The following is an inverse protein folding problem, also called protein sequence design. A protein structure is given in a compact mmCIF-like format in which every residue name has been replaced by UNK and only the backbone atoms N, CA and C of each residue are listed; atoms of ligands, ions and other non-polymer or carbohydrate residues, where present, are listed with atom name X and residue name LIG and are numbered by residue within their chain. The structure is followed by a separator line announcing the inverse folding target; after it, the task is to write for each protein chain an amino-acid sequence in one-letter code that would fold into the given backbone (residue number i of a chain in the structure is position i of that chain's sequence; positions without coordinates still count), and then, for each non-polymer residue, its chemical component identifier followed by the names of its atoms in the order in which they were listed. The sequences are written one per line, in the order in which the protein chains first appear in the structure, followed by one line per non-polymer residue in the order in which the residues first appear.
data_IF_321145839615
#
_entry.id   IF_321145839615
#
_cell.length_a   1.000
_cell.length_b   1.000
_cell.length_c   1.000
_cell.angle_alpha   90.00
_cell.angle_beta   90.00
_cell.angle_gamma   90.00
#
_symmetry.space_group_name_H-M   'P 1'
#
loop_
_entity.id
_entity.type
_entity.pdbx_description
1 polymer ?
#
# COMPACT_ATOMS: atom_id res chain seq x y z
N UNK A 1 7.43 -12.12 -9.92
CA UNK A 1 7.98 -10.76 -10.17
C UNK A 1 6.98 -10.27 -10.37
N UNK A 2 6.47 -8.68 -9.76
CA UNK A 2 5.43 -8.03 -9.80
C UNK A 2 5.67 -6.91 -11.26
N UNK A 3 5.08 -7.64 -12.24
CA UNK A 3 5.44 -6.61 -13.46
C UNK A 3 4.70 -5.04 -13.55
N UNK A 4 3.55 -4.67 -12.49
CA UNK A 4 3.33 -3.47 -12.76
C UNK A 4 2.76 -3.07 -11.08
N UNK A 5 3.14 -2.17 -10.36
CA UNK A 5 2.43 -1.72 -9.22
C UNK A 5 2.01 -0.33 -8.59
N UNK A 6 1.28 -0.63 -8.39
CA UNK A 6 0.33 1.20 -8.06
C UNK A 6 0.78 0.82 -6.51
N UNK A 7 1.34 1.96 -5.82
CA UNK A 7 1.27 1.74 -4.28
C UNK A 7 0.60 3.04 -3.78
N UNK A 8 -0.72 3.27 -3.73
CA UNK A 8 -1.57 3.41 -2.80
C UNK A 8 -1.48 3.95 -1.53
N UNK A 9 -0.98 5.14 -1.09
CA UNK A 9 -0.24 5.23 0.54
C UNK A 9 -1.84 6.63 1.40
N UNK A 10 -2.46 6.49 0.26
CA UNK A 10 -4.29 6.49 1.18
C UNK A 10 -4.87 6.18 1.33
N UNK A 11 -5.49 6.06 2.23
CA UNK A 11 -6.83 5.14 3.10
C UNK A 11 -7.93 5.29 2.20
N UNK A 12 -8.28 5.45 0.90
CA UNK A 12 -8.78 5.92 0.02
C UNK A 12 -9.41 5.05 -1.48
N UNK A 13 -7.92 4.95 -1.57
CA UNK A 13 -7.31 4.19 -2.97
C UNK A 13 -8.05 2.69 -2.80
N UNK A 14 -9.19 2.33 -3.45
CA UNK A 14 -9.52 0.70 -4.43
C UNK A 14 -8.93 0.24 -5.35
N UNK A 15 -8.37 -0.71 -5.23
CA UNK A 15 -8.06 -1.48 -6.57
C UNK A 15 -9.12 -2.15 -7.34
N UNK A 16 -9.69 -2.03 -8.11
CA UNK A 16 -10.92 -2.44 -8.83
C UNK A 16 -10.61 -3.05 -10.24
N UNK A 17 -11.48 -4.16 -10.71
CA UNK A 17 -11.11 -4.90 -12.56
C UNK A 17 -11.37 -3.60 -13.25
N UNK A 18 -10.38 -3.08 -13.92
CA UNK A 18 -10.17 -2.09 -15.26
C UNK A 18 -11.86 -2.14 -15.74
N UNK A 19 -12.72 -2.96 -15.94
CA UNK A 19 -14.01 -3.21 -16.64
C UNK A 19 -15.10 -2.18 -15.71
N UNK A 20 -14.59 -2.09 -14.49
CA UNK A 20 -15.71 -1.39 -13.64
C UNK A 20 -15.25 0.73 -13.60
N UNK A 21 -14.38 0.68 -14.44
CA UNK A 21 -14.21 1.79 -14.70
C UNK A 21 -14.94 2.55 -15.36
N UNK A 22 -16.02 2.44 -16.25
CA UNK A 22 -16.80 2.92 -16.72
C UNK A 22 -17.99 2.73 -16.00
N UNK A 23 -18.53 1.74 -14.78
CA UNK A 23 -19.19 1.78 -13.86
C UNK A 23 -18.95 3.27 -13.05
N UNK A 24 -17.61 3.45 -12.36
CA UNK A 24 -17.88 4.61 -11.53
C UNK A 24 -17.49 5.86 -12.49
N UNK A 25 -17.30 5.97 -13.88
CA UNK A 25 -18.11 6.92 -14.21
C UNK A 25 -19.32 7.66 -14.46
N UNK A 26 -20.07 5.82 -14.56
CA UNK A 26 -21.32 6.43 -14.30
C UNK A 26 -22.12 6.92 -12.90
N UNK A 27 -21.84 6.69 -11.94
CA UNK A 27 -22.42 6.74 -10.63
C UNK A 27 -21.64 8.68 -10.28
N UNK A 28 -20.60 8.55 -10.82
CA UNK A 28 -20.22 10.26 -10.80
C UNK A 28 -20.67 11.19 -11.08
N UNK A 29 -21.16 10.44 -12.56
CA UNK A 29 -22.01 11.02 -13.15
C UNK A 29 -23.34 11.73 -12.89
N UNK A 30 -23.99 10.52 -12.13
CA UNK A 30 -25.80 10.78 -11.88
C UNK A 30 -25.85 11.25 -10.37
N UNK A 31 -24.90 11.00 -9.44
CA UNK A 31 -24.95 10.76 -8.33
C UNK A 31 -24.35 12.02 -7.32
N UNK A 32 -23.22 12.60 -8.11
CA UNK A 32 -21.73 12.95 -8.00
C UNK A 32 -21.50 12.35 -6.90
N UNK A 33 -19.79 12.96 -6.29
CA UNK A 33 -18.97 12.59 -5.14
C UNK A 33 -18.86 13.70 -4.28
N UNK A 34 -19.33 13.60 -2.68
CA UNK A 34 -18.66 14.22 -2.00
C UNK A 34 -17.28 14.54 -1.61
N UNK A 35 -16.62 13.47 -1.78
CA UNK A 35 -14.85 13.71 -1.64
C UNK A 35 -13.96 13.43 -2.64
N UNK A 36 -13.18 13.71 -2.49
CA UNK A 36 -11.80 13.67 -3.68
C UNK A 36 -11.21 12.47 -3.33
N UNK A 37 -11.11 11.75 -4.16
CA UNK A 37 -10.88 9.89 -3.96
C UNK A 37 -9.93 9.64 -5.29
N UNK A 38 -8.46 8.70 -5.28
CA UNK A 38 -7.94 8.09 -6.18
C UNK A 38 -7.94 7.03 -5.88
N UNK A 39 -8.63 6.72 -7.06
CA UNK A 39 -9.09 5.26 -7.45
C UNK A 39 -8.30 4.32 -8.55
N UNK A 40 -7.67 2.63 -7.85
CA UNK A 40 -6.81 2.27 -8.85
C UNK A 40 -7.70 0.94 -9.57
N UNK A 41 -7.32 0.56 -10.65
CA UNK A 41 -8.20 -0.34 -11.33
C UNK A 41 -6.84 -1.27 -11.97
N UNK A 42 -7.03 -2.98 -11.99
CA UNK A 42 -5.93 -3.69 -12.50
C UNK A 42 -6.32 -4.77 -13.27
N UNK A 43 -6.17 -5.24 -14.13
CA UNK A 43 -6.20 -6.41 -14.84
C UNK A 43 -4.83 -7.43 -15.30
N UNK A 44 -4.85 -8.18 -15.75
CA UNK A 44 -3.65 -8.97 -16.63
C UNK A 44 -3.00 -8.25 -17.12
N UNK A 45 -3.50 -7.33 -18.00
CA UNK A 45 -2.99 -6.40 -19.03
C UNK A 45 -2.66 -4.88 -18.75
N UNK A 46 -3.38 -4.42 -17.80
CA UNK A 46 -3.40 -2.95 -17.80
C UNK A 46 -3.41 -2.51 -16.03
N UNK A 47 -2.96 -1.42 -15.70
CA UNK A 47 -3.08 -0.53 -14.62
C UNK A 47 -3.49 0.58 -14.70
N UNK A 48 -4.63 1.40 -14.27
CA UNK A 48 -4.89 2.43 -14.38
C UNK A 48 -5.05 3.27 -13.24
N UNK A 49 -4.86 4.77 -13.06
CA UNK A 49 -5.26 5.79 -11.78
C UNK A 49 -6.17 6.50 -12.25
N UNK A 50 -6.96 6.74 -11.73
CA UNK A 50 -8.33 7.66 -11.53
C UNK A 50 -8.20 8.39 -10.64
N UNK A 51 -8.64 9.60 -10.69
CA UNK A 51 -8.84 10.98 -9.54
C UNK A 51 -9.94 11.44 -10.14
N UNK A 52 -10.99 11.60 -8.60
CA UNK A 52 -12.10 12.63 -8.98
C UNK A 52 -11.78 13.94 -8.69
N UNK A 53 -12.40 15.07 -9.23
CA UNK A 53 -12.38 15.89 -9.83
C UNK A 53 -14.20 16.87 -9.35
N UNK A 54 -13.94 17.37 -8.33
CA UNK A 54 -14.66 18.07 -7.81
C UNK A 54 -16.19 16.98 -7.50
N UNK A 55 -17.38 17.17 -7.57
CA UNK A 55 -18.35 16.24 -7.73
C UNK A 55 -18.27 15.13 -8.70
N UNK A 56 -18.34 15.30 -9.92
CA UNK A 56 -18.89 14.96 -10.96
C UNK A 56 -18.28 14.47 -12.55
N UNK A 57 -16.81 15.35 -12.31
CA UNK A 57 -15.27 15.49 -13.20
C UNK A 57 -14.40 14.61 -13.11
N UNK A 58 -13.79 13.96 -13.33
CA UNK A 58 -12.58 13.14 -13.15
C UNK A 58 -12.01 12.97 -14.31
N UNK A 59 -10.79 12.04 -13.97
CA UNK A 59 -9.40 11.75 -15.03
C UNK A 59 -8.88 11.03 -14.63
N UNK A 60 -8.26 9.91 -15.29
CA UNK A 60 -7.75 9.02 -15.55
C UNK A 60 -6.75 8.72 -16.60
N UNK A 61 -5.46 7.84 -15.91
CA UNK A 61 -4.17 7.48 -16.61
C UNK A 61 -3.76 5.71 -16.44
N UNK A 62 -3.26 5.30 -17.37
CA UNK A 62 -2.88 4.01 -17.58
C UNK A 62 -1.28 4.35 -17.11
N UNK A 63 -0.88 3.37 -16.53
CA UNK A 63 0.86 3.52 -15.75
C UNK A 63 1.24 1.90 -16.74
N UNK A 64 2.31 3.07 -17.71
CA UNK A 64 2.86 2.47 -18.52
C UNK A 64 3.78 0.91 -17.50
N UNK A 65 3.39 -0.04 -18.64
CA UNK A 65 4.27 -1.29 -18.37
C UNK A 65 5.51 -1.69 -17.50
N UNK A 66 6.50 -0.83 -17.59
CA UNK A 66 8.11 -0.80 -16.95
C UNK A 66 7.84 0.14 -16.02
N UNK A 67 6.73 0.76 -15.61
CA UNK A 67 6.77 2.12 -14.44
C UNK A 67 5.97 1.83 -12.97
N UNK A 68 5.37 1.95 -11.82
CA UNK A 68 5.61 2.42 -11.23
C UNK A 68 4.79 3.68 -10.63
N UNK A 69 4.10 3.92 -9.52
CA UNK A 69 3.21 5.40 -9.55
C UNK A 69 3.16 5.10 -7.60
N UNK A 70 3.40 6.68 -7.43
CA UNK A 70 3.40 6.84 -5.54
C UNK A 70 2.17 7.56 -5.49
N UNK A 71 0.95 7.78 -4.97
CA UNK A 71 0.09 8.09 -4.70
C UNK A 71 -0.36 8.87 -2.99
N UNK A 72 0.55 9.45 -2.25
CA UNK A 72 -0.05 9.86 -1.16
C UNK A 72 -1.37 10.60 -1.28
N UNK A 73 -1.91 11.49 -0.01
CA UNK A 73 -3.26 12.27 -0.17
C UNK A 73 -3.11 13.58 -0.97
N UNK A 74 -2.66 13.43 -2.29
CA UNK A 74 -2.50 14.38 -3.21
C UNK A 74 -3.33 14.08 -4.30
N UNK A 75 -3.19 15.42 -4.95
CA UNK A 75 -3.59 15.43 -6.59
C UNK A 75 -2.36 14.63 -7.03
N UNK A 76 -2.54 13.19 -8.01
CA UNK A 76 -1.55 12.55 -8.30
C UNK A 76 -0.54 12.85 -9.65
N UNK A 77 -1.79 12.83 -10.41
CA UNK A 77 -1.98 12.98 -11.86
C UNK A 77 -1.31 14.39 -11.94
N UNK A 78 -0.29 14.08 -13.07
CA UNK A 78 0.35 15.50 -13.06
C UNK A 78 0.41 15.59 -14.81
N UNK A 79 1.12 15.56 -15.69
CA UNK A 79 1.29 15.81 -17.21
C UNK A 79 -0.04 15.21 -17.76
N UNK A 80 -1.34 15.91 -18.41
CA UNK A 80 -2.15 15.26 -19.08
C UNK A 80 -2.17 15.46 -20.44
N UNK A 81 -2.54 14.34 -21.22
CA UNK A 81 -2.78 14.43 -22.91
C UNK A 81 -3.99 14.15 -23.29
N UNK A 82 -5.22 15.01 -23.15
CA UNK A 82 -6.61 14.40 -23.60
C UNK A 82 -6.70 13.45 -24.79
N UNK A 83 -5.45 13.62 -26.02
CA UNK A 83 -5.70 13.00 -27.16
C UNK A 83 -5.11 11.59 -26.86
N UNK A 84 -4.30 11.48 -25.98
CA UNK A 84 -3.45 9.91 -25.61
C UNK A 84 -4.74 8.84 -25.58
N UNK A 85 -4.15 8.04 -25.95
CA UNK A 85 -5.19 6.67 -25.98
C UNK A 85 -4.55 5.89 -23.96
N UNK A 86 -3.61 6.22 -23.83
CA UNK A 86 -3.56 6.25 -22.06
C UNK A 86 -3.83 6.73 -21.23
N UNK A 87 -5.04 7.73 -21.66
CA UNK A 87 -5.60 8.80 -20.68
C UNK A 87 -7.15 8.50 -21.04
N UNK A 88 -8.21 9.12 -20.31
CA UNK A 88 -9.28 9.26 -19.94
C UNK A 88 -10.39 10.48 -19.01
N UNK A 89 -10.89 10.73 -19.61
CA UNK A 89 -11.59 12.09 -18.86
C UNK A 89 -12.82 12.57 -18.97
N UNK A 90 -14.05 13.27 -18.14
CA UNK A 90 -14.98 13.76 -18.54
C UNK A 90 -14.81 14.13 -19.79
N UNK A 91 -16.16 14.52 -20.62
CA UNK A 91 -15.94 14.72 -21.49
C UNK A 91 -15.64 16.32 -21.93
N UNK A 92 -16.20 17.11 -20.93
CA UNK A 92 -16.29 18.47 -21.14
C UNK A 92 -15.06 18.86 -20.59
N UNK A 93 -14.10 17.86 -20.02
CA UNK A 93 -13.04 18.70 -18.52
C UNK A 93 -12.57 19.31 -19.06
N UNK A 94 -11.20 18.89 -20.49
CA UNK A 94 -10.64 20.13 -21.12
C UNK A 94 -11.68 21.56 -21.21
N UNK A 95 -12.53 21.49 -22.21
CA UNK A 95 -13.45 22.62 -22.21
C UNK A 95 -13.38 23.16 -21.14
N UNK A 96 -13.54 22.51 -19.99
CA UNK A 96 -14.26 23.49 -18.73
C UNK A 96 -12.73 24.11 -18.12
N UNK A 97 -11.70 23.43 -18.28
CA UNK A 97 -10.51 24.18 -17.65
C UNK A 97 -10.36 25.44 -18.86
N UNK A 98 -10.93 25.12 -20.06
CA UNK A 98 -10.08 26.44 -20.59
C UNK A 98 -11.12 27.54 -20.56
N UNK A 99 -12.32 27.45 -20.47
CA UNK A 99 -13.38 28.56 -20.52
C UNK A 99 -13.30 29.15 -18.85
N UNK A 100 -12.65 28.58 -18.42
CA UNK A 100 -12.80 28.95 -17.03
C UNK A 100 -11.53 29.39 -16.88
N UNK A 101 -10.27 29.58 -17.33
CA UNK A 101 -8.88 29.72 -17.09
C UNK A 101 -8.71 29.29 -16.15
N UNK A 102 -8.46 27.78 -15.40
CA UNK A 102 -8.12 27.15 -14.65
C UNK A 102 -6.66 26.60 -14.78
N UNK A 103 -6.39 26.56 -15.96
CA UNK A 103 -4.72 26.63 -16.39
C UNK A 103 -3.87 27.18 -15.64
N UNK A 104 -3.17 27.33 -15.06
CA UNK A 104 -2.26 27.79 -14.47
C UNK A 104 -0.52 28.23 -14.86
N UNK A 105 -0.46 26.68 -16.19
CA UNK A 105 0.70 26.86 -16.76
C UNK A 105 0.90 27.43 -17.61
N UNK A 106 2.25 28.05 -18.19
CA UNK A 106 2.48 29.28 -18.86
C UNK A 106 2.34 28.17 -20.39
N UNK A 107 3.12 27.44 -20.24
CA UNK A 107 3.08 26.43 -21.97
C UNK A 107 2.51 26.07 -22.43
N UNK A 108 0.86 26.02 -21.94
CA UNK A 108 -0.30 25.86 -22.62
C UNK A 108 -0.49 24.28 -22.37
N UNK A 109 0.40 23.53 -21.78
CA UNK A 109 0.00 22.31 -21.08
C UNK A 109 -0.84 22.09 -20.08
N UNK A 110 -1.34 20.79 -19.90
CA UNK A 110 -2.24 20.09 -18.55
C UNK A 110 -1.57 19.64 -17.94
N UNK A 111 -0.95 20.26 -16.40
CA UNK A 111 -1.08 19.28 -15.51
C UNK A 111 -1.74 19.62 -14.38
N UNK A 112 -2.57 18.26 -14.22
CA UNK A 112 -3.73 18.60 -13.49
C UNK A 112 -3.61 18.46 -12.54
N UNK A 113 -2.26 17.92 -11.34
CA UNK A 113 -2.34 18.52 -10.22
C UNK A 113 -1.84 20.14 -10.00
N UNK A 114 -1.48 20.68 -11.14
CA UNK A 114 -1.17 22.26 -10.67
C UNK A 114 -2.91 22.72 -10.98
N UNK A 115 -3.92 22.26 -11.86
CA UNK A 115 -5.25 22.68 -11.98
C UNK A 115 -6.21 22.38 -11.19
N UNK A 116 -5.79 21.48 -10.56
CA UNK A 116 -7.00 20.49 -9.35
C UNK A 116 -6.53 20.44 -7.86
N UNK A 117 -4.86 20.30 -8.02
CA UNK A 117 -4.46 19.98 -6.44
C UNK A 117 -4.52 20.94 -5.72
N UNK A 118 -3.72 20.91 -4.76
CA UNK A 118 -3.69 21.42 -3.91
C UNK A 118 -1.99 22.15 -3.58
N UNK A 119 -1.78 23.63 -3.38
CA UNK A 119 -0.39 23.60 -3.00
C UNK A 119 -0.21 24.38 -1.44
N UNK A 120 -0.41 23.10 -1.03
CA UNK A 120 -0.52 23.93 1.04
C UNK A 120 0.94 23.61 1.53
N UNK A 121 0.85 24.81 2.67
CA UNK A 121 2.31 23.99 3.43
C UNK A 121 2.33 22.80 3.92
N UNK A 122 0.64 21.98 4.26
CA UNK A 122 0.92 21.05 4.63
C UNK A 122 1.25 19.98 3.94
N UNK A 123 0.99 19.62 2.24
CA UNK A 123 1.73 18.68 1.55
C UNK A 123 3.37 18.84 1.34
N UNK A 124 4.31 19.69 1.99
CA UNK A 124 5.26 19.82 2.61
C UNK A 124 5.61 18.84 3.73
N UNK A 125 4.73 18.40 4.22
CA UNK A 125 4.77 17.06 5.65
C UNK A 125 3.93 16.45 5.48
N UNK A 126 3.20 16.24 4.70
CA UNK A 126 1.87 15.13 4.87
C UNK A 126 2.25 14.23 3.73
N UNK A 127 2.60 15.16 2.43
CA UNK A 127 2.65 14.10 1.08
C UNK A 127 3.75 14.03 0.36
N UNK A 128 3.91 15.27 -0.11
CA UNK A 128 5.57 15.21 -0.87
C UNK A 128 6.85 14.40 -0.40
N UNK A 129 7.10 14.41 1.15
CA UNK A 129 8.00 13.52 1.82
C UNK A 129 7.64 11.93 1.43
N UNK A 130 6.66 11.70 1.33
CA UNK A 130 6.16 10.29 1.26
C UNK A 130 6.06 9.68 -0.35
N UNK A 131 5.67 10.36 -1.49
CA UNK A 131 6.43 10.60 -2.62
C UNK A 131 7.71 10.57 -2.86
N UNK A 132 8.44 11.43 -1.96
CA UNK A 132 9.98 11.48 -2.28
C UNK A 132 10.52 10.05 -2.11
N UNK A 133 10.11 9.62 -0.43
CA UNK A 133 10.72 8.54 0.03
C UNK A 133 10.39 7.09 -0.87
N UNK A 134 9.44 6.96 -1.43
CA UNK A 134 9.37 5.71 -2.18
C UNK A 134 10.20 5.42 -3.41
N UNK A 135 10.00 7.21 -4.30
CA UNK A 135 10.77 7.37 -5.46
C UNK A 135 12.43 6.84 -5.31
N UNK A 136 12.91 7.36 -3.95
CA UNK A 136 14.21 7.30 -3.54
C UNK A 136 14.42 5.50 -3.56
N UNK A 137 13.63 4.90 -2.94
CA UNK A 137 13.92 3.72 -2.47
C UNK A 137 14.09 3.03 -4.12
N UNK A 138 13.29 2.84 -5.24
CA UNK A 138 13.24 2.44 -6.26
C UNK A 138 14.26 3.42 -7.38
N UNK A 139 14.51 4.45 -7.28
CA UNK A 139 15.42 5.03 -7.87
C UNK A 139 16.59 5.67 -7.42
N UNK A 140 17.27 4.99 -6.08
CA UNK A 140 18.59 5.85 -5.75
C UNK A 140 19.41 6.25 -6.39
N UNK A 141 19.70 5.59 -7.36
CA UNK A 141 20.51 7.14 -8.50
C UNK A 141 20.21 8.87 -8.72
N UNK A 142 18.45 9.21 -8.21
CA UNK A 142 18.41 9.82 -8.94
C UNK A 142 18.34 10.74 -7.41
N UNK A 143 18.94 12.11 -7.29
CA UNK A 143 18.95 12.74 -5.75
C UNK A 143 18.01 14.21 -6.45
N UNK A 144 16.52 13.69 -5.55
CA UNK A 144 15.79 14.76 -4.72
C UNK A 144 15.87 14.99 -3.64
N UNK A 145 14.90 16.21 -3.22
CA UNK A 145 14.71 16.84 -1.69
C UNK A 145 13.05 16.39 -1.66
N UNK A 146 13.15 16.33 -0.50
CA UNK A 146 11.93 15.89 0.15
C UNK A 146 10.74 16.86 0.34
N UNK A 147 10.99 18.16 -0.49
CA UNK A 147 10.04 19.68 -0.52
C UNK A 147 10.04 19.83 -1.64
N UNK A 148 10.37 18.44 -2.90
CA UNK A 148 10.21 19.05 -3.99
C UNK A 148 8.58 18.62 -4.85
N UNK A 149 8.14 19.55 -4.89
CA UNK A 149 6.24 19.34 -4.98
C UNK A 149 6.09 18.80 -6.86
N UNK A 150 7.35 19.02 -7.60
CA UNK A 150 6.95 18.95 -8.51
C UNK A 150 7.96 17.12 -9.23
N UNK A 151 7.46 16.47 -8.06
CA UNK A 151 7.89 14.64 -8.29
C UNK A 151 7.39 14.58 -9.40
N UNK A 152 7.54 13.68 -10.29
CA UNK A 152 6.95 13.34 -11.69
C UNK A 152 5.97 12.05 -10.66
N UNK A 153 4.68 12.17 -11.60
CA UNK A 153 3.55 10.92 -11.24
C UNK A 153 3.89 9.36 -11.48
N UNK A 154 4.50 9.28 -12.82
CA UNK A 154 4.64 8.32 -13.43
C UNK A 154 6.50 8.22 -13.49
N UNK A 155 6.91 7.24 -12.91
CA UNK A 155 8.11 6.76 -12.92
C UNK A 155 8.90 5.27 -12.68
N UNK A 156 9.81 5.29 -14.17
CA UNK A 156 10.30 3.90 -14.23
C UNK A 156 11.35 3.26 -13.03
N UNK A 157 11.16 2.52 -12.49
CA UNK A 157 12.05 1.80 -11.47
C UNK A 157 13.44 0.98 -12.21
N UNK A 158 14.36 1.88 -11.16
CA UNK A 158 15.72 1.37 -11.91
C UNK A 158 15.88 -0.33 -11.69
N UNK A 159 15.04 -1.20 -11.12
CA UNK A 159 15.04 -2.84 -10.92
C UNK A 159 13.84 -2.97 -10.69
N UNK A 160 12.95 -4.38 -11.20
CA UNK A 160 11.79 -4.87 -10.97
C UNK A 160 11.54 -4.76 -9.80
N UNK A 161 10.21 -4.64 -9.62
CA UNK A 161 9.95 -4.68 -7.71
C UNK A 161 8.98 -5.55 -7.50
N UNK A 162 9.51 -6.73 -6.10
CA UNK A 162 8.86 -7.38 -5.79
C UNK A 162 7.73 -6.96 -4.62
N UNK A 163 6.92 -8.07 -4.12
CA UNK A 163 6.23 -7.51 -3.18
C UNK A 163 6.75 -7.10 -2.04
N UNK A 164 7.37 -7.64 -1.33
CA UNK A 164 8.42 -6.83 -0.34
C UNK A 164 8.63 -5.85 -0.44
N UNK A 165 9.33 -5.53 -1.71
CA UNK A 165 9.41 -4.08 -1.97
C UNK A 165 8.64 -3.04 -1.60
N UNK A 166 7.16 -3.64 -1.96
CA UNK A 166 6.32 -2.67 -2.21
C UNK A 166 5.69 -3.24 -0.43
N UNK A 167 5.79 -3.97 0.33
CA UNK A 167 5.53 -3.96 1.55
C UNK A 167 6.94 -2.76 2.57
N UNK A 168 7.84 -3.04 2.00
CA UNK A 168 8.38 -2.38 2.67
C UNK A 168 8.61 -0.62 2.47
N UNK A 169 8.22 -0.28 1.53
CA UNK A 169 7.59 0.91 0.94
C UNK A 169 6.67 1.26 1.50
N UNK A 170 5.44 0.12 2.35
CA UNK A 170 4.15 1.13 2.71
C UNK A 170 4.29 0.86 4.30
N UNK A 171 5.33 -0.11 4.47
CA UNK A 171 5.94 0.61 5.80
C UNK A 171 6.80 0.84 6.50
N UNK A 172 7.37 2.00 5.63
CA UNK A 172 8.81 2.42 5.86
C UNK A 172 8.08 4.03 6.61
N UNK A 173 9.11 4.58 7.37
CA UNK A 173 9.03 5.91 8.02
C UNK A 173 10.10 6.82 7.54
N UNK A 174 10.61 6.69 6.51
CA UNK A 174 11.72 7.75 6.18
C UNK A 174 14.03 6.85 6.82
N UNK A 175 13.40 5.71 6.57
CA UNK A 175 15.00 4.89 7.10
C UNK A 175 15.85 5.15 6.23
N UNK A 176 17.03 5.18 7.29
CA UNK A 176 18.38 5.76 6.57
C UNK A 176 18.61 7.35 6.23
N UNK A 177 17.62 8.26 7.08
CA UNK A 177 17.17 9.53 6.45
C UNK A 177 17.16 10.54 8.32
N UNK A 178 17.91 11.55 8.30
CA UNK A 178 17.11 12.11 9.69
C UNK A 178 15.98 12.70 9.62
N UNK A 179 14.68 12.25 9.10
CA UNK A 179 13.43 12.16 8.97
C UNK A 179 12.52 10.89 9.91
N UNK A 180 13.86 9.84 10.09
CA UNK A 180 13.24 8.79 10.64
C UNK A 180 12.91 9.10 12.26
N UNK A 181 11.67 8.79 12.79
CA UNK A 181 11.13 8.76 14.19
C UNK A 181 12.00 8.00 14.86
N UNK A 182 12.20 6.91 14.51
CA UNK A 182 13.33 6.02 16.23
C UNK A 182 14.82 5.85 15.09
N UNK A 183 15.25 6.52 14.84
CA UNK A 183 16.71 7.09 14.36
C UNK A 183 17.36 8.14 15.72
N UNK A 184 18.55 7.64 16.13
CA UNK A 184 19.20 8.85 16.53
C UNK A 184 19.87 9.89 15.96
N UNK A 185 20.19 9.67 14.62
CA UNK A 185 20.51 10.81 13.75
C UNK A 185 19.72 11.94 13.97
N UNK A 186 18.70 11.69 13.86
CA UNK A 186 17.88 12.89 13.78
C UNK A 186 17.82 13.68 14.46
N UNK A 187 17.63 15.05 14.48
CA UNK A 187 16.97 15.78 15.37
C UNK A 187 15.72 15.61 16.45
N UNK A 188 15.17 16.36 16.89
CA UNK A 188 13.85 16.26 17.39
C UNK A 188 13.00 16.70 16.61
N UNK A 189 13.21 17.82 16.07
CA UNK A 189 12.45 18.66 14.97
C UNK A 189 12.64 18.06 13.48
N UNK A 190 14.00 17.04 13.29
CA UNK A 190 13.43 16.30 11.58
C UNK A 190 13.00 14.68 12.09
N UNK A 191 13.17 14.31 13.22
CA UNK A 191 12.02 12.94 13.71
C UNK A 191 10.36 13.28 13.51
N UNK A 192 10.08 14.60 13.86
CA UNK A 192 8.40 14.89 13.83
C UNK A 192 8.31 15.57 12.65
N UNK A 193 9.26 16.05 11.68
CA UNK A 193 8.86 16.92 10.28
C UNK A 193 7.43 16.15 9.30
N UNK A 194 7.91 15.12 9.40
CA UNK A 194 6.92 14.41 8.13
C UNK A 194 5.92 12.93 8.53
N UNK A 195 5.27 13.04 8.24
CA UNK A 195 3.93 12.05 8.59
C UNK A 195 4.65 10.73 8.31
N UNK A 196 5.22 9.63 8.61
CA UNK A 196 5.36 8.41 8.13
C UNK A 196 4.27 7.83 7.01
N UNK A 197 4.86 6.83 6.40
CA UNK A 197 4.19 5.63 5.41
C UNK A 197 3.00 4.84 6.45
N UNK A 198 4.03 3.83 7.09
CA UNK A 198 3.64 2.89 7.71
C UNK A 198 3.72 3.93 9.43
N UNK A 199 2.63 3.91 10.36
CA UNK A 199 2.08 4.62 11.03
C UNK A 199 0.85 4.12 11.63
N UNK A 200 0.86 4.62 13.45
CA UNK A 200 0.09 4.02 14.24
C UNK A 200 -1.70 3.75 13.49
N UNK A 201 -2.11 4.82 12.51
CA UNK A 201 -3.86 4.24 12.02
C UNK A 201 -3.48 3.40 10.88
N UNK A 202 -2.40 2.40 10.44
CA UNK A 202 -2.91 1.78 9.27
C UNK A 202 -3.65 0.76 10.14
N UNK A 203 -4.95 0.57 9.94
CA UNK A 203 -5.89 -0.18 10.41
C UNK A 203 -5.91 -1.55 9.39
N UNK A 204 -5.13 -1.46 8.22
CA UNK A 204 -5.36 -2.46 6.64
C UNK A 204 -3.89 -1.96 5.92
N UNK A 205 -3.14 -2.74 5.42
CA UNK A 205 -2.69 -3.02 4.35
C UNK A 205 -2.73 -3.89 3.21
N UNK A 206 -3.14 -3.68 2.20
CA UNK A 206 -3.14 -5.03 0.94
C UNK A 206 -2.97 -4.43 -0.26
N UNK A 207 -2.14 -5.89 -1.02
CA UNK A 207 -1.61 -5.36 -2.41
C UNK A 207 -2.27 -6.41 -2.66
N UNK A 208 -2.67 -6.24 -4.05
CA UNK A 208 -3.31 -6.95 -5.29
C UNK A 208 -2.45 -7.33 -6.05
N UNK A 209 -2.28 -8.60 -6.46
CA UNK A 209 -1.48 -8.97 -7.25
C UNK A 209 -2.44 -10.11 -8.30
N UNK A 210 -2.25 -9.78 -9.74
CA UNK A 210 -2.75 -10.13 -10.97
C UNK A 210 -1.90 -11.22 -11.41
N UNK A 211 -1.30 -12.66 -11.08
CA UNK A 211 -0.27 -13.34 -11.71
C UNK A 211 -0.67 -13.67 -13.41
N UNK A 212 0.58 -13.38 -13.80
CA UNK A 212 0.33 -13.77 -15.13
C UNK A 212 1.14 -14.85 -16.17
N UNK A 213 1.73 -15.59 -14.80
CA UNK A 213 2.31 -17.17 -15.41
C UNK A 213 1.45 -18.27 -14.26
N UNK A 214 0.40 -18.23 -14.28
CA UNK A 214 -1.00 -18.88 -13.40
C UNK A 214 -1.60 -19.15 -14.28
N UNK A 215 -2.74 -20.26 -14.22
CA UNK A 215 -4.56 -20.39 -14.72
C UNK A 215 -5.18 -18.93 -14.24
N UNK A 216 -6.11 -18.46 -14.71
CA UNK A 216 -6.52 -17.16 -14.47
C UNK A 216 -7.61 -17.24 -12.93
N UNK A 217 -7.80 -18.81 -12.89
CA UNK A 217 -8.88 -19.11 -11.73
C UNK A 217 -7.87 -19.32 -10.19
N UNK A 218 -6.64 -18.96 -10.08
CA UNK A 218 -5.59 -18.79 -9.10
C UNK A 218 -4.57 -17.85 -9.15
N UNK A 219 -4.85 -16.84 -10.12
CA UNK A 219 -4.32 -15.56 -10.49
C UNK A 219 -4.30 -14.93 -9.21
N UNK A 220 -5.14 -14.31 -8.96
CA UNK A 220 -5.24 -13.45 -7.77
C UNK A 220 -5.27 -13.50 -6.46
N UNK A 221 -3.98 -13.01 -6.01
CA UNK A 221 -3.72 -13.06 -4.89
C UNK A 221 -4.32 -11.19 -3.94
N UNK A 222 -4.53 -11.73 -2.94
CA UNK A 222 -4.47 -10.35 -1.96
C UNK A 222 -3.92 -10.37 -0.47
N UNK A 223 -2.26 -10.03 -0.85
CA UNK A 223 -1.55 -9.90 0.31
C UNK A 223 -1.90 -9.03 1.03
N UNK A 224 -2.60 -9.27 2.47
CA UNK A 224 -3.13 -8.66 3.30
C UNK A 224 -2.63 -8.71 4.73
N UNK A 225 -2.87 -7.64 5.11
CA UNK A 225 -1.96 -6.96 6.85
C UNK A 225 -2.72 -6.29 7.88
N UNK A 226 -3.02 -5.98 8.63
CA UNK A 226 -3.57 -5.64 9.88
C UNK A 226 -2.73 -4.97 10.64
N UNK A 227 -3.16 -3.90 10.99
CA UNK A 227 -2.66 -3.44 12.03
C UNK A 227 -1.45 -2.10 11.51
N UNK A 228 -0.25 -1.23 12.61
CA UNK A 228 0.69 -0.68 11.98
C UNK A 228 1.93 -0.97 10.83
N UNK A 229 2.49 -1.10 10.20
CA UNK A 229 2.80 -1.73 8.77
C UNK A 229 3.88 -1.89 9.91
N UNK A 230 4.64 -0.65 10.07
CA UNK A 230 6.04 -1.11 10.82
C UNK A 230 6.36 -2.02 11.60
N UNK A 231 5.26 -2.71 12.17
CA UNK A 231 5.07 -3.60 13.17
C UNK A 231 4.84 -5.63 12.90
N UNK A 232 3.56 -5.11 11.56
CA UNK A 232 3.21 -6.50 10.82
C UNK A 232 4.23 -7.32 9.81
N UNK A 233 3.67 -8.18 9.19
CA UNK A 233 3.81 -8.57 8.14
C UNK A 233 2.54 -9.14 7.43
N UNK A 234 2.87 -9.43 6.03
CA UNK A 234 1.95 -9.07 5.08
C UNK A 234 1.95 -11.13 4.24
N UNK A 235 0.49 -11.20 4.32
CA UNK A 235 0.27 -12.77 4.11
C UNK A 235 -0.61 -12.95 2.70
N UNK A 236 -0.03 -13.74 1.89
CA UNK A 236 -1.02 -14.03 0.47
C UNK A 236 -2.15 -14.66 0.31
N UNK A 237 -3.37 -14.30 0.28
CA UNK A 237 -4.28 -14.60 0.05
C UNK A 237 -5.05 -15.16 -1.13
N UNK A 238 -5.13 -16.43 -1.44
CA UNK A 238 -5.90 -16.13 -2.98
C UNK A 238 -7.62 -15.76 -2.90
N UNK A 239 -7.87 -15.27 -3.86
CA UNK A 239 -9.13 -14.37 -4.11
C UNK A 239 -10.55 -15.42 -4.76
N UNK A 240 -10.14 -16.36 -5.35
CA UNK A 240 -10.91 -17.03 -5.82
C UNK A 240 -11.12 -18.28 -4.61
N UNK A 241 -12.16 -17.46 -3.81
CA UNK A 241 -12.43 -18.70 -2.30
C UNK A 241 -14.02 -18.20 -2.38
N UNK A 242 -14.58 -18.88 -1.34
CA UNK A 242 -15.90 -18.21 -1.08
C UNK A 242 -15.89 -17.75 0.67
N UNK A 243 -15.23 -18.27 1.45
CA UNK A 243 -14.93 -17.71 2.80
C UNK A 243 -13.67 -17.29 2.95
N UNK A 244 -13.19 -16.31 4.16
CA UNK A 244 -11.82 -16.00 4.33
C UNK A 244 -11.51 -16.63 6.08
N UNK A 245 -10.45 -16.44 6.09
CA UNK A 245 -9.46 -17.53 7.47
C UNK A 245 -10.32 -16.08 8.77
N UNK A 246 -10.53 -17.58 9.47
CA UNK A 246 -11.39 -16.99 11.10
C UNK A 246 -10.44 -15.96 11.24
N UNK A 247 -9.81 -15.98 11.68
CA UNK A 247 -8.18 -15.10 12.34
C UNK A 247 -8.20 -13.56 11.72
N UNK A 248 -8.73 -13.54 10.44
CA UNK A 248 -8.88 -12.61 9.63
C UNK A 248 -10.02 -11.80 9.18
N UNK A 249 -11.17 -13.09 9.67
CA UNK A 249 -12.45 -12.27 8.80
C UNK A 249 -13.67 -11.74 10.31
N UNK A 250 -13.03 -12.10 11.61
CA UNK A 250 -13.74 -12.11 12.83
C UNK A 250 -13.44 -11.27 13.40
N UNK A 251 -12.64 -10.01 13.77
CA UNK A 251 -12.02 -9.30 14.22
C UNK A 251 -13.67 -8.73 15.57
N UNK A 252 -13.25 -8.38 16.55
CA UNK A 252 -14.48 -7.45 17.45
C UNK A 252 -13.96 -6.16 17.90
N UNK A 253 -15.27 -5.55 18.51
CA UNK A 253 -14.63 -4.01 18.89
C UNK A 253 -13.47 -4.29 19.62
N UNK A 254 -13.62 -5.11 21.04
CA UNK A 254 -12.84 -5.25 21.98
C UNK A 254 -11.60 -6.30 21.86
N UNK A 255 -10.66 -5.69 21.74
CA UNK A 255 -8.92 -6.85 22.04
C UNK A 255 -9.53 -8.39 22.64
N UNK A 256 -9.20 -9.45 21.58
CA UNK A 256 -9.37 -10.10 21.37
C UNK A 256 -7.89 -10.99 20.64
N UNK A 257 -7.19 -11.23 21.45
CA UNK A 257 -6.01 -11.70 21.28
C UNK A 257 -5.74 -12.80 20.21
N UNK A 258 -7.15 -13.65 20.09
CA UNK A 258 -6.81 -14.94 19.04
C UNK A 258 -7.40 -13.87 17.29
N UNK A 259 -7.70 -12.60 17.21
CA UNK A 259 -8.00 -11.79 16.21
C UNK A 259 -6.44 -11.71 15.71
N UNK A 260 -5.98 -11.49 14.18
CA UNK A 260 -4.95 -10.87 14.06
C UNK A 260 -4.68 -9.32 14.08
N UNK A 261 -5.89 -8.37 13.64
CA UNK A 261 -6.12 -7.07 14.16
C UNK A 261 -5.09 -6.88 15.08
N UNK A 262 -5.77 -7.36 16.47
CA UNK A 262 -5.43 -6.91 17.94
C UNK A 262 -4.38 -7.80 18.36
N UNK A 263 -3.97 -8.68 17.53
CA UNK A 263 -2.42 -9.53 17.65
C UNK A 263 -1.21 -8.50 17.33
N UNK A 264 -1.71 -7.68 16.25
CA UNK A 264 -0.70 -7.20 15.90
C UNK A 264 -0.85 -5.85 16.32
N UNK A 265 -1.93 -5.35 16.60
CA UNK A 265 -1.57 -3.76 17.64
C UNK A 265 -0.86 -4.19 18.92
N UNK A 266 -1.17 -5.17 19.90
CA UNK A 266 -0.55 -5.62 20.80
C UNK A 266 1.10 -5.83 20.75
N UNK A 267 1.64 -5.93 19.65
CA UNK A 267 2.54 -6.73 19.18
C UNK A 267 3.56 -4.77 18.96
N UNK A 268 2.46 -4.03 18.57
CA UNK A 268 3.05 -2.58 17.50
C UNK A 268 2.92 -1.70 19.43
N UNK A 269 2.34 -2.14 20.04
CA UNK A 269 2.05 -0.77 21.48
C UNK A 269 3.44 -1.38 22.13
N UNK A 270 3.78 -2.92 22.43
CA UNK A 270 5.04 -3.37 23.01
C UNK A 270 6.32 -2.63 22.58
N UNK A 271 6.62 -2.70 20.95
CA UNK A 271 7.71 -2.28 20.13
C UNK A 271 7.45 -1.00 20.06
N UNK A 272 6.87 -0.37 20.26
CA UNK A 272 6.89 1.36 20.07
C UNK A 272 7.72 1.72 20.71
N UNK A 273 7.24 1.40 21.72
CA UNK A 273 8.02 1.71 23.29
C UNK A 273 9.49 1.63 23.50
N UNK A 274 9.86 0.22 22.83
CA UNK A 274 11.53 0.01 22.77
C UNK A 274 11.65 -0.56 21.46
N UNK A 275 11.72 -0.06 20.15
CA UNK A 275 12.18 -0.07 18.52
C UNK A 275 13.05 -0.73 18.41
N UNK A 276 14.51 -0.46 18.78
CA UNK A 276 15.93 -0.91 19.12
C UNK A 276 15.56 -2.31 19.57
N UNK A 277 15.13 -2.82 20.71
CA UNK A 277 15.15 -3.94 21.10
C UNK A 277 14.55 -5.20 20.67
N UNK A 278 13.67 -4.56 19.82
CA UNK A 278 12.82 -5.57 19.37
C UNK A 278 12.65 -5.68 18.04
N UNK A 279 13.54 -4.85 17.35
CA UNK A 279 13.76 -4.93 16.13
C UNK A 279 14.22 -6.57 15.29
N UNK A 280 14.88 -7.16 15.85
CA UNK A 280 14.89 -8.73 15.36
C UNK A 280 14.07 -9.20 15.44
N UNK A 281 13.24 -9.02 16.88
CA UNK A 281 11.75 -9.92 16.48
C UNK A 281 11.21 -9.94 15.41
N UNK A 282 10.42 -8.51 14.98
CA UNK A 282 9.99 -8.13 13.94
C UNK A 282 10.75 -8.65 12.45
N UNK A 283 11.93 -8.19 12.63
CA UNK A 283 12.37 -8.85 11.25
C UNK A 283 12.07 -10.20 11.07
N UNK A 284 12.25 -11.19 11.83
CA UNK A 284 12.13 -12.56 12.00
C UNK A 284 10.46 -12.43 11.67
N UNK A 285 9.89 -11.74 12.35
CA UNK A 285 8.51 -12.13 11.97
C UNK A 285 8.52 -12.14 10.35
N UNK A 286 8.57 -10.56 10.00
CA UNK A 286 8.27 -10.18 8.75
C UNK A 286 9.16 -11.38 7.53
N UNK A 287 9.95 -11.77 7.73
CA UNK A 287 10.81 -13.00 6.91
C UNK A 287 10.25 -14.27 6.86
N UNK A 288 9.92 -14.83 8.02
CA UNK A 288 9.38 -16.13 7.91
C UNK A 288 7.55 -15.84 7.77
N UNK A 289 6.93 -14.80 7.81
CA UNK A 289 5.92 -15.05 7.89
C UNK A 289 5.54 -14.95 5.81
N UNK A 290 6.56 -14.13 5.51
CA UNK A 290 6.53 -13.95 4.03
C UNK A 290 6.87 -15.36 3.43
N UNK A 291 8.03 -15.83 3.73
CA UNK A 291 8.41 -17.44 3.59
C UNK A 291 7.38 -18.43 3.70
N UNK A 292 6.83 -18.80 4.91
CA UNK A 292 5.55 -19.73 5.07
C UNK A 292 4.26 -19.47 4.00
N UNK A 293 3.96 -18.06 3.73
CA UNK A 293 3.04 -17.92 3.10
C UNK A 293 3.59 -18.61 1.47
N UNK A 294 4.67 -17.55 1.01
CA UNK A 294 5.35 -18.68 -0.43
C UNK A 294 5.09 -19.78 -0.63
N UNK A 295 5.79 -20.66 0.52
CA UNK A 295 6.01 -22.11 0.49
C UNK A 295 4.59 -22.54 0.55
N UNK A 296 3.34 -21.85 1.26
CA UNK A 296 2.07 -22.25 1.06
C UNK A 296 1.43 -21.93 -0.59
N UNK A 297 1.78 -20.73 -1.16
CA UNK A 297 1.55 -20.44 -2.39
C UNK A 297 2.19 -21.79 -3.31
N UNK A 298 3.80 -22.00 -3.16
CA UNK A 298 4.16 -23.16 -4.17
C UNK A 298 3.58 -23.85 -4.79
N UNK A 299 3.39 -25.08 -3.31
CA UNK A 299 2.76 -26.06 -2.90
C UNK A 299 1.19 -26.03 -3.50
N UNK A 300 0.53 -25.11 -3.32
CA UNK A 300 -0.66 -24.94 -4.09
C UNK A 300 -1.10 -24.87 -5.03
N UNK A 301 -0.03 -23.73 -6.17
CA UNK A 301 0.12 -23.62 -7.26
C UNK A 301 0.19 -24.92 -8.23
N UNK A 302 1.04 -25.82 -7.94
CA UNK A 302 1.38 -27.02 -8.34
C UNK A 302 0.16 -28.15 -7.77
N UNK A 303 -0.41 -28.05 -6.90
CA UNK A 303 -1.51 -28.69 -6.50
C UNK A 303 -2.89 -28.45 -7.22
N UNK A 304 -2.96 -27.53 -7.71
CA UNK A 304 -4.20 -26.94 -8.55
C UNK A 304 -4.26 -26.69 -9.57
N UNK A 305 -2.79 -26.80 -10.74
CA UNK A 305 -2.73 -26.34 -12.02
C UNK A 305 -4.05 -27.06 -12.55
N UNK A 306 -4.52 -28.21 -12.09
CA UNK A 306 -5.07 -29.24 -13.24
C UNK A 306 -7.04 -29.00 -12.76
N UNK A 307 -6.93 -28.34 -11.44
CA UNK A 307 -8.56 -28.17 -10.93
C UNK A 307 -9.46 -27.62 -11.33
N UNK A 308 -10.40 -27.03 -11.00
CA UNK A 308 -11.34 -25.85 -11.47
C UNK A 308 -12.51 -25.68 -10.64
N UNK A 309 -13.29 -25.03 -10.56
CA UNK A 309 -14.86 -24.96 -9.99
C UNK A 309 -14.74 -24.75 -8.50
N UNK A 310 -15.79 -25.62 -7.96
CA UNK A 310 -15.74 -25.45 -6.88
C UNK A 310 -14.55 -26.54 -5.11
N UNK A 311 -13.88 -27.40 -6.81
CA UNK A 311 -12.75 -28.69 -6.37
C UNK A 311 -11.73 -27.45 -5.83
N UNK A 312 -11.83 -26.99 -6.67
CA UNK A 312 -10.36 -25.69 -7.16
C UNK A 312 -10.85 -24.40 -5.60
N UNK A 313 -12.15 -24.25 -5.57
CA UNK A 313 -12.13 -22.59 -4.28
C UNK A 313 -11.91 -23.46 -3.32
N UNK A 314 -12.20 -24.81 -2.79
CA UNK A 314 -12.11 -25.58 -1.66
C UNK A 314 -10.54 -25.59 -1.41
N UNK A 315 -9.38 -26.00 -2.13
CA UNK A 315 -8.44 -25.95 -2.36
C UNK A 315 -7.36 -24.95 -2.02
N UNK A 316 -7.81 -23.69 -2.67
CA UNK A 316 -7.47 -22.27 -2.47
C UNK A 316 -8.00 -22.10 -0.84
N UNK A 317 -9.34 -22.21 -0.51
CA UNK A 317 -9.70 -21.77 0.89
C UNK A 317 -9.23 -22.56 2.13
N UNK A 318 -8.86 -23.99 1.55
CA UNK A 318 -7.71 -24.93 2.43
C UNK A 318 -6.11 -24.23 2.65
N UNK A 319 -6.04 -23.68 1.43
CA UNK A 319 -4.22 -22.86 1.55
C UNK A 319 -4.47 -21.69 2.69
N UNK A 320 -5.32 -20.83 1.94
CA UNK A 320 -5.95 -19.88 2.85
C UNK A 320 -5.84 -19.92 4.49
N UNK A 321 -7.04 -20.61 4.80
CA UNK A 321 -6.54 -21.31 6.46
C UNK A 321 -4.87 -21.74 6.65
N UNK A 322 -4.41 -22.45 5.96
CA UNK A 322 -2.85 -22.76 6.13
C UNK A 322 -1.97 -21.24 6.48
N UNK A 323 -1.90 -20.69 5.36
CA UNK A 323 -1.36 -19.27 5.12
C UNK A 323 -1.82 -18.38 6.47
N UNK A 324 -2.88 -18.37 7.00
CA UNK A 324 -3.74 -17.56 8.01
C UNK A 324 -2.88 -18.35 9.42
N UNK A 325 -3.10 -19.71 9.60
CA UNK A 325 -2.54 -19.84 11.09
C UNK A 325 -1.24 -19.61 11.43
N UNK A 326 -0.37 -20.29 9.93
CA UNK A 326 1.36 -20.25 9.80
C UNK A 326 1.53 -18.40 10.78
N UNK A 327 0.90 -17.55 9.46
CA UNK A 327 0.80 -16.25 10.32
C UNK A 327 0.80 -15.98 11.63
N UNK A 328 -0.29 -16.53 12.36
CA UNK A 328 -0.76 -16.22 13.69
C UNK A 328 0.48 -16.83 14.32
N UNK A 329 0.76 -18.38 14.01
CA UNK A 329 1.19 -18.93 15.04
C UNK A 329 3.04 -18.38 14.84
N UNK A 330 3.30 -17.83 13.73
CA UNK A 330 4.58 -16.60 14.09
C UNK A 330 4.13 -15.26 14.88
N UNK A 331 3.54 -14.65 15.05
CA UNK A 331 2.90 -13.81 15.34
C UNK A 331 2.83 -13.76 16.99
N UNK A 332 1.91 -14.79 17.07
CA UNK A 332 2.67 -15.14 18.73
C UNK A 332 3.50 -15.67 19.44
N UNK A 333 4.39 -16.11 18.25
CA UNK A 333 6.12 -16.43 18.50
C UNK A 333 6.53 -15.02 18.60
N UNK A 334 6.40 -14.32 17.89
CA UNK A 334 6.97 -13.24 17.68
C UNK A 334 6.57 -11.93 19.62
N UNK A 335 5.49 -12.27 19.61
CA UNK A 335 4.92 -11.52 20.76
C UNK A 335 5.50 -12.36 22.07
N UNK A 336 5.26 -13.60 22.00
CA UNK A 336 6.11 -14.63 23.16
C UNK A 336 7.30 -13.90 23.45
N UNK A 337 8.30 -14.19 22.34
CA UNK A 337 9.97 -13.85 22.30
C UNK A 337 10.09 -12.40 22.56
N UNK A 338 9.19 -11.46 22.39
CA UNK A 338 9.16 -10.02 22.44
C UNK A 338 9.00 -9.76 24.54
N UNK A 339 7.90 -10.50 24.63
CA UNK A 339 7.67 -10.85 26.59
C UNK A 339 8.62 -11.47 27.34
N UNK A 340 9.16 -12.42 26.98
CA UNK A 340 9.99 -13.23 27.46
C UNK A 340 11.30 -12.50 27.71
N UNK A 341 12.05 -11.59 26.70
CA UNK A 341 12.67 -10.69 26.60
C UNK A 341 12.99 -9.42 26.96
N UNK A 342 11.71 -8.70 26.75
CA UNK A 342 11.40 -7.37 27.64
C UNK A 342 11.20 -7.95 29.30
N UNK A 343 10.67 -9.22 30.05
CA UNK A 343 10.25 -9.06 31.26
C UNK A 343 11.91 -8.92 31.72
N UNK A 344 12.94 -9.39 31.35
CA UNK A 344 14.61 -9.20 31.58
C UNK A 344 14.84 -8.33 31.94
N UNK A 345 13.96 -6.89 31.50
CA UNK A 345 14.18 -5.73 31.24
C UNK A 345 13.47 -4.62 32.26
N UNK A 346 12.66 -5.28 32.80
CA UNK A 346 11.44 -4.49 33.59
C UNK A 346 12.49 -3.66 35.02
N UNK A 347 11.85 -2.04 35.18
CA UNK A 347 12.64 -1.26 35.22
C UNK A 347 12.17 -1.63 36.90
N UNK A 348 11.28 -2.72 37.39
CA UNK A 348 11.13 -2.76 38.94
C UNK A 348 12.15 -4.57 39.00
N UNK A 349 13.58 -3.94 38.89
CA UNK A 349 14.23 -4.74 38.81
C UNK A 349 15.49 -4.25 39.55
N UNK A 350 15.29 -4.86 41.37
CA UNK A 350 16.34 -4.72 42.29
C UNK A 350 17.64 -5.07 42.70
N UNK A 351 18.59 -4.38 42.12
CA UNK A 351 19.87 -5.35 41.78
C UNK A 351 20.90 -5.92 40.34
N UNK A 352 20.95 -4.74 39.85
CA UNK A 352 22.09 -4.90 39.12
C UNK A 352 22.40 -3.53 38.43
N UNK A 353 24.05 -3.06 38.74
CA UNK A 353 24.23 -2.24 38.26
C UNK A 353 25.35 -2.69 36.79
#
# INVERSE_FOLDING_TARGET
MVKKILLPLSCHTFILHVKELNYWVTISKNTGLTESNGIAFADHDEVWYMETIGGHHWAAQRIPDDSYVVAPNWFSITDFDFASADTMASADLQKMIDDYHLNVDPDGKYNLRHIFGSHKDSDYRYNIPRQWYVQKLFNPSIAETPDNPDLPFIRKPERLITVEDVKYALSSRYQHTPYDPYDSEGTSATRTAFRPIGFQRNAESHIIQLRNDVPKEEAGICWLSFGPNAFNSVVPFYTNVLDTPATYKNTKEHFDIHNMYWMTQLIATIADDHPKRYQMSLENLRQNTMAAGRNVMIKTDQKVAKLSGKELQKQLQEANNETAKRAYDLAMKCLGGMVENGALKLHLNYGNE
#
